data_IF_115631330490
#
_entry.id   IF_115631330490
#
_cell.length_a   1.000
_cell.length_b   1.000
_cell.length_c   1.000
_cell.angle_alpha   90.00
_cell.angle_beta   90.00
_cell.angle_gamma   90.00
#
_symmetry.space_group_name_H-M   'P 1'
#
loop_
_entity.id
_entity.type
_entity.pdbx_description
1 polymer ?
#
# COMPACT_ATOMS: atom_id res chain seq x y z
N UNK A 1 -20.48 8.01 -17.24
CA UNK A 1 -19.22 7.88 -16.58
C UNK A 1 -19.53 7.85 -15.39
N UNK A 2 -19.11 7.05 -14.21
CA UNK A 2 -19.33 7.20 -12.72
C UNK A 2 -18.11 7.85 -12.13
N UNK A 3 -17.57 8.70 -11.95
CA UNK A 3 -16.48 9.03 -11.31
C UNK A 3 -16.69 7.93 -10.03
N UNK A 4 -16.05 7.25 -9.80
CA UNK A 4 -15.38 6.35 -8.50
C UNK A 4 -14.97 7.31 -7.56
N UNK A 5 -16.10 7.39 -6.90
CA UNK A 5 -15.15 8.58 -5.45
C UNK A 5 -13.88 7.88 -5.24
N UNK A 6 -13.00 8.21 -5.07
CA UNK A 6 -11.93 7.47 -4.28
C UNK A 6 -12.11 7.30 -2.76
N UNK A 7 -12.04 5.91 -2.67
CA UNK A 7 -12.08 5.51 -1.71
C UNK A 7 -11.04 5.87 -0.99
N UNK A 8 -11.55 6.15 0.78
CA UNK A 8 -10.83 6.33 1.93
C UNK A 8 -9.50 5.10 1.96
N UNK A 9 -8.18 5.56 1.35
CA UNK A 9 -7.07 4.78 2.36
C UNK A 9 -6.96 5.55 3.91
N UNK A 10 -6.89 4.45 4.79
CA UNK A 10 -7.12 4.38 5.88
C UNK A 10 -6.01 3.89 6.53
N UNK A 11 -5.09 4.83 7.13
CA UNK A 11 -3.30 4.31 7.71
C UNK A 11 -3.62 4.78 9.15
N UNK A 12 -3.04 3.38 9.88
CA UNK A 12 -3.15 3.39 11.01
C UNK A 12 -1.73 2.70 11.65
N UNK A 13 -1.61 3.02 13.04
CA UNK A 13 -0.37 2.56 13.53
C UNK A 13 -0.67 1.13 13.76
N UNK A 14 0.65 0.33 14.01
CA UNK A 14 0.72 -0.82 14.19
C UNK A 14 -0.13 -1.35 16.05
N UNK A 15 0.15 -0.43 16.70
CA UNK A 15 -0.64 -0.70 17.76
C UNK A 15 -1.94 -0.79 17.65
N UNK A 16 -2.53 0.47 17.24
CA UNK A 16 -3.80 0.96 17.15
C UNK A 16 -4.65 -0.54 16.02
N UNK A 17 -3.82 -1.26 15.06
CA UNK A 17 -4.67 -2.20 14.33
C UNK A 17 -4.48 -3.54 15.44
N UNK A 18 -3.47 -3.47 15.96
CA UNK A 18 -3.39 -4.93 17.05
C UNK A 18 -4.39 -5.39 17.91
N UNK A 19 -4.89 -3.60 18.33
CA UNK A 19 -5.66 -3.60 19.11
C UNK A 19 -7.43 -3.73 19.21
N UNK A 20 -7.38 -3.41 18.16
CA UNK A 20 -8.79 -3.55 16.80
C UNK A 20 -8.69 -4.62 16.61
N UNK A 21 -7.90 -5.33 15.72
CA UNK A 21 -7.76 -6.70 15.88
C UNK A 21 -8.29 -7.52 16.96
N UNK A 22 -7.36 -7.18 18.23
CA UNK A 22 -7.59 -8.06 19.14
C UNK A 22 -9.19 -7.97 19.66
N UNK A 23 -9.72 -6.38 20.17
CA UNK A 23 -11.38 -6.44 20.14
C UNK A 23 -12.40 -7.16 19.37
N UNK A 24 -11.86 -6.83 18.24
CA UNK A 24 -12.82 -7.82 17.43
C UNK A 24 -13.07 -9.24 17.34
N UNK A 25 -11.52 -9.90 17.18
CA UNK A 25 -11.43 -11.19 17.29
C UNK A 25 -12.43 -12.10 19.10
N UNK A 26 -11.84 -10.90 20.33
CA UNK A 26 -12.57 -11.33 21.51
C UNK A 26 -14.23 -11.30 21.58
N UNK A 27 -14.50 -10.43 21.31
CA UNK A 27 -16.37 -10.03 20.21
C UNK A 27 -16.80 -11.24 19.51
N UNK A 28 -16.12 -11.54 18.73
CA UNK A 28 -16.02 -12.80 17.48
C UNK A 28 -16.10 -14.05 18.71
N UNK A 29 -14.91 -14.21 19.51
CA UNK A 29 -15.37 -15.17 20.09
C UNK A 29 -16.33 -15.77 21.15
N UNK A 30 -16.88 -14.76 21.73
CA UNK A 30 -17.79 -14.09 22.83
C UNK A 30 -19.46 -14.73 21.69
N UNK A 31 -19.62 -14.33 20.42
CA UNK A 31 -20.75 -14.52 19.68
C UNK A 31 -20.54 -16.06 19.45
N UNK A 32 -19.28 -16.10 19.04
CA UNK A 32 -19.37 -18.04 18.30
C UNK A 32 -19.33 -19.04 19.38
N UNK A 33 -18.85 -18.27 20.92
CA UNK A 33 -19.33 -19.18 22.14
C UNK A 33 -20.87 -19.63 22.47
N UNK A 34 -21.56 -18.65 21.97
CA UNK A 34 -23.09 -18.34 22.89
C UNK A 34 -23.59 -18.98 21.61
N UNK A 35 -23.36 -18.97 20.41
CA UNK A 35 -24.11 -19.57 19.21
C UNK A 35 -23.94 -21.48 19.20
N UNK A 36 -22.45 -21.75 19.58
CA UNK A 36 -22.18 -23.07 19.94
C UNK A 36 -22.75 -23.58 21.01
N UNK A 37 -22.69 -23.00 22.13
CA UNK A 37 -23.32 -23.25 23.33
C UNK A 37 -25.23 -23.45 22.91
N UNK A 38 -25.83 -22.05 22.25
CA UNK A 38 -26.95 -22.59 22.24
C UNK A 38 -27.78 -23.89 20.99
N UNK A 39 -26.63 -24.35 20.08
CA UNK A 39 -26.97 -25.02 19.20
C UNK A 39 -26.58 -26.62 19.87
N UNK A 40 -25.94 -26.41 20.90
CA UNK A 40 -25.43 -27.92 21.17
C UNK A 40 -26.41 -28.47 22.49
N UNK A 41 -27.17 -27.16 23.59
CA UNK A 41 -28.24 -27.27 24.08
C UNK A 41 -29.53 -27.78 23.68
N UNK A 42 -29.22 -27.42 22.50
CA UNK A 42 -30.96 -27.85 20.93
C UNK A 42 -30.72 -29.35 20.95
N UNK A 43 -29.58 -29.98 21.25
CA UNK A 43 -29.24 -31.45 20.79
C UNK A 43 -29.37 -32.43 22.18
N UNK A 44 -30.28 -33.77 22.15
CA UNK A 44 -30.05 -34.57 23.22
C UNK A 44 -29.05 -34.97 23.01
N UNK A 45 -28.35 -35.61 24.40
CA UNK A 45 -26.95 -36.49 24.47
C UNK A 45 -26.08 -35.99 24.26
N UNK A 46 -25.77 -34.69 24.06
CA UNK A 46 -24.56 -33.89 24.11
C UNK A 46 -23.86 -33.96 25.68
N UNK A 47 -22.46 -34.81 25.22
CA UNK A 47 -21.27 -34.77 26.67
C UNK A 47 -20.94 -33.34 26.70
N UNK A 48 -20.10 -32.97 28.41
CA UNK A 48 -19.71 -31.94 28.38
C UNK A 48 -18.08 -32.06 27.82
N UNK A 49 -17.61 -33.38 27.38
CA UNK A 49 -16.45 -33.16 26.94
C UNK A 49 -16.70 -33.05 25.11
N UNK A 50 -17.71 -33.45 24.81
CA UNK A 50 -18.05 -32.20 23.60
C UNK A 50 -18.32 -30.85 23.09
N UNK A 51 -18.92 -30.29 24.12
CA UNK A 51 -19.50 -28.75 24.57
C UNK A 51 -17.78 -28.39 25.25
N UNK A 52 -17.00 -29.34 25.65
CA UNK A 52 -15.55 -28.70 25.76
C UNK A 52 -14.74 -28.57 24.18
N UNK A 53 -14.57 -29.77 24.05
CA UNK A 53 -13.89 -29.89 22.12
C UNK A 53 -14.70 -28.97 21.64
N UNK A 54 -15.80 -28.61 21.56
CA UNK A 54 -16.74 -27.70 20.63
C UNK A 54 -16.06 -25.94 21.34
N UNK A 55 -15.98 -25.77 22.29
CA UNK A 55 -15.31 -24.32 22.60
C UNK A 55 -14.13 -24.43 22.46
N UNK A 56 -13.23 -25.52 22.17
CA UNK A 56 -11.88 -25.29 22.02
C UNK A 56 -11.66 -24.92 20.52
N UNK A 57 -12.09 -25.97 19.46
CA UNK A 57 -12.17 -25.38 17.97
C UNK A 57 -12.90 -24.34 17.87
N UNK A 58 -13.36 -23.33 18.29
CA UNK A 58 -13.89 -22.09 18.08
C UNK A 58 -12.79 -21.38 18.37
N UNK A 59 -11.96 -21.58 20.14
CA UNK A 59 -11.18 -20.63 19.89
C UNK A 59 -10.00 -21.06 18.89
N UNK A 60 -9.76 -22.17 18.82
CA UNK A 60 -8.58 -22.32 17.76
C UNK A 60 -8.86 -21.77 16.37
N UNK A 61 -10.12 -21.25 16.22
CA UNK A 61 -10.69 -21.13 14.89
C UNK A 61 -10.25 -19.32 14.90
N UNK A 62 -10.84 -18.85 15.52
CA UNK A 62 -10.47 -17.33 16.23
C UNK A 62 -9.28 -17.15 16.17
N UNK A 63 -8.03 -17.68 16.71
CA UNK A 63 -7.16 -17.44 16.71
C UNK A 63 -6.20 -17.63 15.60
N UNK A 64 -6.88 -18.21 14.73
CA UNK A 64 -6.18 -18.54 13.12
C UNK A 64 -6.53 -17.48 12.18
N UNK A 65 -7.85 -16.88 12.44
CA UNK A 65 -8.37 -15.74 11.93
C UNK A 65 -7.64 -14.51 12.43
N UNK A 66 -7.26 -14.38 13.64
CA UNK A 66 -6.25 -13.43 14.60
C UNK A 66 -4.79 -13.15 13.83
N UNK A 67 -4.58 -14.26 13.38
CA UNK A 67 -3.07 -14.32 12.65
C UNK A 67 -2.88 -14.23 11.18
N UNK A 68 -4.70 -15.38 10.66
CA UNK A 68 -4.42 -14.99 8.94
C UNK A 68 -4.96 -13.22 8.67
N UNK A 69 -5.86 -12.44 9.37
CA UNK A 69 -5.71 -11.06 9.18
C UNK A 69 -4.45 -10.55 9.64
N UNK A 70 -4.04 -10.62 10.40
CA UNK A 70 -2.72 -9.85 11.10
C UNK A 70 -1.16 -9.87 9.60
N UNK A 71 -1.81 -11.28 9.05
CA UNK A 71 -0.56 -11.05 8.18
C UNK A 71 -0.91 -10.75 7.15
N UNK A 72 -2.39 -10.56 6.71
CA UNK A 72 -2.83 -9.93 5.75
C UNK A 72 -2.72 -8.88 5.44
N UNK A 73 -2.95 -7.83 6.41
CA UNK A 73 -2.77 -6.70 6.28
C UNK A 73 -1.23 -5.57 5.83
N UNK A 74 -0.94 -5.40 4.44
CA UNK A 74 0.08 -4.98 4.11
C UNK A 74 0.49 -3.06 4.97
N UNK A 75 1.94 -3.67 5.36
CA UNK A 75 3.11 -2.72 6.15
C UNK A 75 3.57 -1.47 5.05
N UNK A 76 3.96 -0.80 5.53
CA UNK A 76 4.41 0.44 5.17
C UNK A 76 5.38 0.92 6.64
N UNK A 77 6.25 1.96 6.16
CA UNK A 77 8.00 1.96 6.94
C UNK A 77 7.84 3.56 7.10
N UNK A 78 8.60 4.06 7.88
CA UNK A 78 8.91 5.28 7.89
C UNK A 78 9.79 5.76 6.39
N UNK A 79 9.26 7.12 5.95
CA UNK A 79 9.73 7.89 5.12
C UNK A 79 8.95 6.70 3.10
N UNK A 80 8.42 5.81 3.74
CA UNK A 80 8.00 5.03 2.83
C UNK A 80 6.80 6.08 2.39
N UNK A 81 6.01 6.30 0.63
CA UNK A 81 5.46 6.80 0.20
C UNK A 81 3.95 6.06 -0.10
N UNK A 82 2.80 6.04 0.19
CA UNK A 82 1.31 5.24 -0.07
C UNK A 82 0.84 5.87 -1.30
N UNK A 83 0.81 5.56 -2.69
CA UNK A 83 0.16 6.35 -3.55
C UNK A 83 -1.18 5.68 -3.58
N UNK A 84 -2.38 6.43 -3.32
CA UNK A 84 -3.76 6.15 -3.97
C UNK A 84 -4.44 6.60 -5.33
N UNK A 85 -5.35 6.59 -5.46
CA UNK A 85 -5.49 7.50 -7.05
C UNK A 85 -5.53 8.72 -7.19
N UNK A 86 -6.23 9.41 -5.98
CA UNK A 86 -5.95 10.74 -5.72
C UNK A 86 -5.45 11.57 -4.45
N UNK A 87 -4.39 10.60 -4.19
CA UNK A 87 -3.75 11.18 -2.38
C UNK A 87 -2.56 10.30 -2.97
N UNK A 88 -1.30 11.12 -2.23
CA UNK A 88 0.05 10.13 -2.13
C UNK A 88 0.00 10.76 -0.62
N UNK A 89 0.35 10.13 0.44
CA UNK A 89 0.31 9.93 1.71
C UNK A 89 2.31 9.38 2.64
N UNK A 90 3.39 10.33 2.78
CA UNK A 90 4.60 9.74 3.22
C UNK A 90 4.04 9.36 4.69
N UNK A 91 4.64 8.37 5.07
CA UNK A 91 4.86 7.86 6.11
C UNK A 91 5.46 8.05 7.02
N UNK A 92 5.01 8.56 8.42
CA UNK A 92 5.48 8.90 9.31
C UNK A 92 6.50 8.42 10.94
N UNK A 93 5.57 7.43 10.83
CA UNK A 93 5.63 6.48 11.69
C UNK A 93 6.55 5.45 11.39
N UNK A 94 7.49 4.34 12.81
CA UNK A 94 8.23 3.64 11.86
C UNK A 94 8.21 2.12 11.59
N UNK A 95 6.28 2.58 12.07
CA UNK A 95 5.33 0.87 11.22
C UNK A 95 4.56 1.46 11.15
N UNK A 96 3.41 1.41 10.14
CA UNK A 96 1.94 1.27 9.71
C UNK A 96 1.13 0.14 8.83
N UNK A 97 0.02 0.13 9.34
CA UNK A 97 -1.16 -1.24 8.49
C UNK A 97 -1.80 0.67 7.77
N UNK A 98 -2.24 0.04 6.22
CA UNK A 98 -2.70 0.39 5.23
C UNK A 98 -3.66 -0.32 4.80
N UNK A 99 -5.00 0.43 4.63
CA UNK A 99 -6.31 -0.43 4.20
C UNK A 99 -6.91 0.65 3.40
N UNK A 100 -7.37 0.17 2.06
CA UNK A 100 -7.30 0.82 0.90
C UNK A 100 -8.83 -0.36 0.20
N UNK A 101 -10.20 0.10 -0.07
CA UNK A 101 -11.00 -0.16 -1.45
C UNK A 101 -10.29 -0.06 -2.74
N UNK A 102 -9.24 0.83 -2.68
CA UNK A 102 -8.94 0.74 -4.30
C UNK A 102 -7.13 0.10 -4.17
N UNK A 103 -6.80 -0.04 -5.01
CA UNK A 103 -5.16 -0.53 -5.54
C UNK A 103 -4.13 0.70 -4.85
N UNK A 104 -3.53 0.35 -3.76
CA UNK A 104 -2.46 0.90 -3.30
C UNK A 104 -1.20 1.24 -3.97
N UNK A 105 -0.35 1.78 -4.61
CA UNK A 105 0.85 1.65 -4.88
C UNK A 105 2.12 2.10 -3.63
N UNK A 106 3.29 1.51 -3.55
CA UNK A 106 4.25 2.25 -2.73
C UNK A 106 5.25 2.76 -3.30
N UNK A 107 6.25 3.44 -2.81
CA UNK A 107 7.48 3.85 -3.00
C UNK A 107 7.88 3.73 -1.73
N UNK A 108 9.59 2.76 -1.91
CA UNK A 108 10.26 2.74 -0.67
C UNK A 108 10.97 3.76 -0.34
N UNK A 109 10.84 4.27 1.16
CA UNK A 109 11.58 5.50 1.31
C UNK A 109 13.31 5.13 1.10
N UNK A 110 13.44 4.49 0.86
CA UNK A 110 14.99 4.50 -0.35
C UNK A 110 14.90 4.81 -1.72
N UNK A 111 13.66 4.89 -2.11
CA UNK A 111 13.40 4.82 -3.58
C UNK A 111 12.88 6.63 -4.18
N UNK A 112 12.83 6.94 -2.97
CA UNK A 112 12.55 8.61 -2.61
C UNK A 112 13.46 9.88 -2.94
N UNK A 113 14.45 9.45 -3.32
CA UNK A 113 15.68 10.04 -3.35
C UNK A 113 15.61 10.71 -4.95
N UNK A 114 16.50 11.33 -5.00
CA UNK A 114 17.39 11.78 -6.28
C UNK A 114 17.71 10.42 -7.36
N UNK A 115 17.05 10.07 -8.34
CA UNK A 115 17.32 9.41 -9.87
C UNK A 115 18.82 10.25 -10.14
N UNK A 116 19.57 9.79 -10.48
CA UNK A 116 20.60 10.21 -11.32
C UNK A 116 20.64 9.66 -12.84
N UNK A 117 20.65 10.65 -13.59
CA UNK A 117 20.93 10.09 -15.41
C UNK A 117 21.59 11.10 -15.90
N UNK A 118 22.11 11.24 -17.32
CA UNK A 118 22.63 12.14 -17.84
C UNK A 118 21.66 12.62 -19.05
N UNK A 119 22.49 14.05 -19.10
CA UNK A 119 21.65 14.82 -20.57
C UNK A 119 22.33 16.06 -20.89
N UNK A 120 22.59 16.10 -22.05
CA UNK A 120 23.10 17.48 -22.78
C UNK A 120 24.50 17.07 -22.20
N UNK A 121 25.43 16.55 -21.94
CA UNK A 121 26.66 16.35 -20.92
C UNK A 121 26.90 16.61 -19.67
N UNK A 122 25.38 16.70 -19.00
CA UNK A 122 25.73 17.05 -17.89
C UNK A 122 25.21 15.98 -16.96
N UNK A 123 25.27 16.02 -15.48
CA UNK A 123 24.41 14.96 -14.53
C UNK A 123 23.00 15.32 -14.50
N UNK A 124 22.22 15.23 -14.11
CA UNK A 124 20.87 15.58 -13.72
C UNK A 124 20.39 14.48 -13.02
N UNK A 125 20.00 15.18 -11.81
CA UNK A 125 19.48 14.37 -10.22
C UNK A 125 17.64 14.99 -11.04
N UNK A 126 16.91 14.12 -10.82
CA UNK A 126 15.44 13.99 -10.89
C UNK A 126 14.93 13.44 -9.59
N UNK A 127 14.27 14.57 -9.03
CA UNK A 127 13.86 13.71 -7.61
C UNK A 127 11.89 14.00 -8.24
N UNK A 128 11.43 13.65 -7.21
CA UNK A 128 9.75 13.26 -7.38
C UNK A 128 9.58 14.29 -6.32
N UNK A 129 8.67 15.36 -6.30
CA UNK A 129 7.45 16.17 -5.91
C UNK A 129 6.23 15.78 -5.34
N UNK A 130 5.41 15.22 -6.60
CA UNK A 130 4.45 15.10 -6.61
C UNK A 130 4.52 13.42 -7.17
N UNK A 131 3.37 12.34 -6.37
CA UNK A 131 3.55 10.85 -6.18
C UNK A 131 2.27 10.37 -6.96
N UNK A 132 1.01 11.44 -6.92
CA UNK A 132 -0.09 10.68 -7.80
C UNK A 132 -0.16 10.83 -9.24
N UNK A 133 0.92 11.65 -9.94
CA UNK A 133 0.94 11.24 -11.13
C UNK A 133 1.17 9.82 -11.47
N UNK A 134 2.33 9.36 -10.34
CA UNK A 134 3.08 7.99 -10.60
C UNK A 134 1.84 6.87 -10.48
N UNK A 135 0.48 7.24 -10.03
CA UNK A 135 -0.83 5.89 -9.92
C UNK A 135 -1.03 5.77 -10.84
N UNK A 136 -1.41 6.78 -11.92
CA UNK A 136 -2.19 6.35 -13.16
C UNK A 136 -1.22 5.36 -14.20
N UNK A 137 0.39 6.03 -13.92
CA UNK A 137 1.41 5.00 -14.64
C UNK A 137 1.45 3.94 -14.33
N UNK A 138 1.59 3.88 -13.38
CA UNK A 138 1.66 2.02 -12.15
C UNK A 138 0.66 1.40 -12.80
N UNK A 139 -0.65 1.92 -12.71
CA UNK A 139 -1.75 0.94 -13.15
C UNK A 139 -1.91 1.08 -14.53
N UNK A 140 -1.40 1.26 -15.61
CA UNK A 140 -0.91 1.03 -16.88
C UNK A 140 -0.24 0.23 -17.89
N UNK A 141 1.17 0.55 -16.27
CA UNK A 141 2.25 -0.64 -16.89
C UNK A 141 2.75 -1.29 -15.60
N UNK A 142 1.96 -2.61 -15.58
CA UNK A 142 2.27 -3.59 -14.59
C UNK A 142 3.74 -4.23 -14.30
N UNK A 143 4.78 -3.72 -15.06
CA UNK A 143 6.06 -4.05 -15.64
C UNK A 143 7.20 -2.78 -14.51
N UNK A 144 6.30 -2.02 -14.46
CA UNK A 144 6.98 -1.07 -13.18
C UNK A 144 6.67 -1.60 -11.58
N UNK A 145 5.55 -1.96 -11.61
CA UNK A 145 5.09 -2.43 -10.24
C UNK A 145 5.40 -3.63 -10.00
N UNK A 146 6.53 -3.57 -8.71
CA UNK A 146 6.85 -5.02 -7.99
C UNK A 146 5.82 -5.82 -7.18
N UNK A 147 6.27 -7.24 -6.82
CA UNK A 147 5.10 -8.48 -6.68
C UNK A 147 4.48 -7.55 -5.50
N UNK A 148 5.31 -6.64 -4.36
CA UNK A 148 4.80 -6.64 -2.83
C UNK A 148 4.24 -5.11 -3.06
N UNK A 149 3.60 -4.60 -4.76
CA UNK A 149 2.71 -3.18 -4.85
C UNK A 149 3.75 -2.22 -4.63
N UNK A 150 5.17 -2.70 -4.70
CA UNK A 150 6.02 -0.94 -4.65
C UNK A 150 6.19 -0.96 -6.20
N UNK A 151 6.41 0.71 -6.31
CA UNK A 151 7.02 0.71 -7.49
C UNK A 151 8.70 0.83 -7.62
N UNK A 152 9.08 0.38 -8.44
CA UNK A 152 10.56 0.77 -9.37
C UNK A 152 10.78 2.08 -9.63
N UNK A 153 11.04 3.35 -8.85
CA UNK A 153 10.98 4.81 -9.08
C UNK A 153 12.54 4.60 -10.77
N UNK A 154 13.28 3.95 -10.06
CA UNK A 154 14.19 4.07 -11.24
C UNK A 154 13.63 3.80 -12.78
N UNK A 155 13.01 2.49 -12.94
CA UNK A 155 12.33 2.41 -14.03
C UNK A 155 11.14 2.84 -14.68
N UNK A 156 10.81 3.90 -13.30
CA UNK A 156 9.29 4.95 -13.79
C UNK A 156 9.95 5.82 -14.91
N UNK A 157 11.32 6.58 -13.98
CA UNK A 157 12.40 7.41 -14.54
C UNK A 157 12.84 7.13 -15.79
N UNK A 158 13.19 5.93 -16.12
CA UNK A 158 13.70 5.40 -17.51
C UNK A 158 12.46 5.67 -18.58
N UNK A 159 11.24 5.54 -17.99
CA UNK A 159 10.30 5.21 -19.10
C UNK A 159 9.78 6.64 -19.46
N UNK A 160 9.74 7.01 -18.62
CA UNK A 160 8.79 8.78 -18.45
C UNK A 160 9.85 9.92 -18.72
N UNK A 161 11.00 9.91 -18.28
CA UNK A 161 11.99 11.26 -17.98
C UNK A 161 12.84 10.85 -19.08
N UNK A 162 13.50 9.62 -19.09
CA UNK A 162 14.48 9.31 -20.13
C UNK A 162 14.29 10.14 -21.66
N UNK A 163 12.88 9.52 -21.99
CA UNK A 163 12.40 9.74 -23.41
C UNK A 163 12.50 11.65 -23.72
N UNK A 164 12.07 12.22 -22.74
CA UNK A 164 12.15 13.77 -22.68
C UNK A 164 13.70 14.32 -22.56
N UNK A 165 14.21 13.56 -21.74
CA UNK A 165 15.62 14.25 -21.66
C UNK A 165 16.38 13.78 -23.04
N UNK A 166 16.25 13.11 -24.03
CA UNK A 166 16.61 12.58 -25.00
C UNK A 166 16.19 13.48 -26.08
N UNK A 167 15.27 13.81 -25.99
CA UNK A 167 14.70 15.08 -26.87
C UNK A 167 15.19 16.30 -26.49
N UNK A 168 15.38 16.51 -25.20
CA UNK A 168 16.29 17.78 -24.72
C UNK A 168 17.72 17.75 -25.58
N UNK A 169 18.21 16.55 -25.74
CA UNK A 169 19.63 16.02 -26.41
C UNK A 169 20.03 16.57 -27.16
N UNK A 170 18.49 15.99 -28.16
CA UNK A 170 18.37 16.45 -29.37
C UNK A 170 18.13 18.05 -29.81
N UNK A 171 17.52 18.72 -28.94
CA UNK A 171 17.53 20.33 -29.48
C UNK A 171 15.54 19.99 -29.44
N UNK A 172 15.12 19.08 -29.96
CA UNK A 172 13.59 19.16 -29.99
C UNK A 172 12.77 19.54 -29.36
N UNK A 173 13.18 19.65 -27.82
CA UNK A 173 12.59 20.30 -26.79
C UNK A 173 13.45 21.58 -25.90
N UNK A 174 13.30 22.12 -24.93
CA UNK A 174 13.45 23.92 -24.51
C UNK A 174 13.21 22.53 -22.84
N UNK A 175 14.33 23.37 -22.00
CA UNK A 175 14.27 22.54 -20.41
C UNK A 175 12.99 22.99 -19.87
N UNK A 176 12.62 24.49 -20.20
CA UNK A 176 11.11 25.15 -19.93
C UNK A 176 10.04 24.16 -20.24
N UNK A 177 10.09 23.67 -21.43
CA UNK A 177 9.00 22.79 -21.83
C UNK A 177 8.63 21.22 -21.19
N UNK A 178 10.18 20.81 -21.01
CA UNK A 178 10.58 19.78 -20.66
C UNK A 178 10.05 19.95 -19.02
N UNK A 179 9.67 20.71 -18.04
CA UNK A 179 9.53 21.26 -16.53
C UNK A 179 7.80 20.98 -17.07
N UNK A 180 7.15 21.66 -18.05
CA UNK A 180 5.81 21.80 -18.17
C UNK A 180 5.16 20.30 -19.09
N UNK A 181 5.86 19.46 -19.16
CA UNK A 181 5.17 17.94 -19.35
C UNK A 181 5.42 17.24 -18.29
N UNK A 182 6.74 17.31 -17.63
CA UNK A 182 6.85 16.68 -16.34
C UNK A 182 6.74 17.18 -14.84
N UNK A 183 5.28 18.09 -14.81
CA UNK A 183 5.36 19.40 -13.48
C UNK A 183 5.89 18.46 -12.37
N UNK A 184 5.41 16.78 -12.24
CA UNK A 184 5.87 16.52 -11.17
C UNK A 184 7.15 16.30 -10.77
N UNK A 185 7.89 16.16 -11.62
CA UNK A 185 9.41 16.28 -11.58
C UNK A 185 10.31 17.37 -11.66
N UNK A 186 11.39 16.96 -10.58
CA UNK A 186 12.50 18.24 -10.17
C UNK A 186 13.66 17.44 -11.08
N UNK A 187 14.10 18.89 -12.05
CA UNK A 187 15.36 18.65 -13.12
C UNK A 187 16.49 19.28 -12.25
N UNK A 188 17.19 18.92 -11.66
CA UNK A 188 18.60 19.51 -11.27
C UNK A 188 19.94 19.45 -11.74
N UNK A 189 20.41 20.07 -13.24
CA UNK A 189 21.41 19.57 -14.06
C UNK A 189 22.95 20.81 -13.47
N UNK A 190 23.64 19.84 -12.93
CA UNK A 190 25.30 20.24 -12.63
C UNK A 190 25.95 20.44 -13.43
#
# INVERSE_FOLDING_TARGET
MYESESLPMVVLSEGWVQFLLAISCVLLLVISLLAVFSWLKRKKGITKAKEQAGAFLVFVTVLLIYFALSLALPRAYVSDVLIGPKTAKQVEDNGVRYLSLSTIYKVHGIETGAVIREAQGKTVHILINEYEPIYAFAKANEEVVRNDQSIDVAAYIDQVAVPELEKLDNEEITLTQLRERLPHLQFDFQ
#
